data_IF_850751200015
#
_entry.id   IF_850751200015
#
_cell.length_a   1.000
_cell.length_b   1.000
_cell.length_c   1.000
_cell.angle_alpha   90.00
_cell.angle_beta   90.00
_cell.angle_gamma   90.00
#
_symmetry.space_group_name_H-M   'P 1'
#
loop_
_entity.id
_entity.type
_entity.pdbx_description
1 polymer ?
#
# COMPACT_ATOMS: atom_id res chain seq x y z
N UNK A 1 -38.35 30.96 -20.62
CA UNK A 1 -38.05 29.67 -20.19
C UNK A 1 -39.12 28.64 -19.82
N UNK A 2 -38.85 27.63 -20.79
CA UNK A 2 -39.91 26.82 -21.48
C UNK A 2 -39.26 25.62 -20.93
N UNK A 3 -39.63 25.21 -19.94
CA UNK A 3 -39.74 23.47 -19.37
C UNK A 3 -40.43 22.73 -19.90
N UNK A 4 -39.42 21.82 -20.77
CA UNK A 4 -39.94 20.87 -21.56
C UNK A 4 -40.04 19.18 -20.69
N UNK A 5 -41.18 19.34 -19.77
CA UNK A 5 -41.92 18.19 -19.59
C UNK A 5 -42.07 17.24 -20.46
N UNK A 6 -41.11 16.54 -20.62
CA UNK A 6 -40.61 14.85 -21.28
C UNK A 6 -41.68 14.06 -21.11
N UNK A 7 -43.09 13.79 -21.64
CA UNK A 7 -44.16 12.78 -21.70
C UNK A 7 -44.03 11.41 -22.26
N UNK A 8 -43.28 10.50 -21.72
CA UNK A 8 -42.77 9.55 -21.57
C UNK A 8 -44.36 8.90 -22.02
N UNK A 9 -45.20 8.95 -23.42
CA UNK A 9 -46.61 8.02 -23.31
C UNK A 9 -46.15 7.12 -24.71
N UNK A 10 -45.07 6.42 -25.14
CA UNK A 10 -45.10 5.30 -25.89
C UNK A 10 -45.00 3.89 -25.69
N UNK A 11 -45.42 2.89 -26.23
CA UNK A 11 -45.04 1.03 -25.02
C UNK A 11 -43.51 0.82 -25.45
N UNK A 12 -42.79 1.93 -26.69
CA UNK A 12 -41.40 1.86 -26.42
C UNK A 12 -40.50 2.76 -25.34
N UNK A 13 -41.42 4.28 -25.26
CA UNK A 13 -41.13 4.89 -24.02
C UNK A 13 -40.66 4.33 -23.07
N UNK A 14 -42.25 3.15 -22.65
CA UNK A 14 -41.81 3.00 -21.15
C UNK A 14 -40.62 1.58 -21.03
N UNK A 15 -40.14 1.41 -21.88
CA UNK A 15 -38.84 0.33 -21.84
C UNK A 15 -37.66 1.33 -21.49
N UNK A 16 -37.45 2.80 -22.36
CA UNK A 16 -36.25 2.87 -22.08
C UNK A 16 -36.58 3.72 -21.27
N UNK A 17 -37.74 4.37 -20.21
CA UNK A 17 -37.66 5.86 -19.13
C UNK A 17 -37.16 4.34 -17.88
N UNK A 18 -37.56 3.01 -18.25
CA UNK A 18 -37.47 1.80 -17.31
C UNK A 18 -35.94 1.59 -17.01
N UNK A 19 -35.16 1.63 -18.27
CA UNK A 19 -33.74 1.32 -18.29
C UNK A 19 -32.62 2.69 -18.05
N UNK A 20 -33.75 3.71 -18.08
CA UNK A 20 -33.22 5.05 -17.86
C UNK A 20 -32.78 5.24 -15.69
N UNK A 21 -34.16 4.92 -15.63
CA UNK A 21 -34.17 5.20 -14.25
C UNK A 21 -33.41 3.77 -13.13
N UNK A 22 -33.17 2.58 -13.78
CA UNK A 22 -32.29 1.70 -13.64
C UNK A 22 -30.79 2.84 -13.77
N UNK A 23 -30.14 3.20 -14.51
CA UNK A 23 -29.18 4.06 -15.25
C UNK A 23 -28.80 4.82 -13.47
N UNK A 24 -29.95 5.79 -13.65
CA UNK A 24 -29.38 6.55 -12.98
C UNK A 24 -29.32 5.62 -10.99
N UNK A 25 -30.26 5.29 -11.00
CA UNK A 25 -30.00 4.43 -9.45
C UNK A 25 -28.84 3.52 -9.27
N UNK A 26 -28.17 3.27 -10.38
CA UNK A 26 -26.53 2.29 -10.48
C UNK A 26 -25.77 3.35 -10.01
N UNK A 27 -26.25 4.25 -10.63
CA UNK A 27 -24.96 5.52 -10.98
C UNK A 27 -25.29 6.08 -9.78
N UNK A 28 -26.11 6.53 -9.00
CA UNK A 28 -26.30 7.08 -7.65
C UNK A 28 -25.93 6.57 -6.11
N UNK A 29 -25.81 4.36 -6.57
CA UNK A 29 -25.46 3.72 -5.78
C UNK A 29 -24.06 3.81 -5.81
N UNK A 30 -23.51 3.50 -6.91
CA UNK A 30 -22.22 3.60 -7.16
C UNK A 30 -21.65 4.98 -6.28
N UNK A 31 -22.10 6.01 -6.79
CA UNK A 31 -21.14 7.39 -6.52
C UNK A 31 -21.67 7.32 -4.56
N UNK A 32 -22.97 7.12 -3.91
CA UNK A 32 -23.09 6.80 -2.31
C UNK A 32 -22.04 5.46 -1.51
N UNK A 33 -21.70 4.86 -2.21
CA UNK A 33 -20.68 3.67 -2.25
C UNK A 33 -19.79 3.86 -2.10
N UNK A 34 -19.12 5.47 -3.15
CA UNK A 34 -17.47 5.74 -2.94
C UNK A 34 -17.70 6.64 -2.09
N UNK A 35 -18.83 7.61 -1.97
CA UNK A 35 -18.78 8.63 -0.88
C UNK A 35 -18.78 8.15 0.70
N UNK A 36 -19.21 6.99 0.65
CA UNK A 36 -19.05 6.11 2.23
C UNK A 36 -18.00 5.35 2.36
N UNK A 37 -17.29 5.26 1.50
CA UNK A 37 -15.92 4.80 1.53
C UNK A 37 -14.69 5.25 1.19
N UNK A 38 -14.91 6.29 1.45
CA UNK A 38 -14.07 8.01 1.21
C UNK A 38 -13.68 8.33 2.56
N UNK A 39 -15.64 8.39 3.24
CA UNK A 39 -15.64 8.97 4.52
C UNK A 39 -15.07 8.33 5.90
N UNK A 40 -15.32 6.75 5.69
CA UNK A 40 -14.59 5.86 6.48
C UNK A 40 -13.11 5.75 6.32
N UNK A 41 -12.70 6.83 5.67
CA UNK A 41 -11.03 6.59 5.59
C UNK A 41 -10.64 8.16 5.20
N UNK A 42 -11.69 9.10 6.01
CA UNK A 42 -11.11 10.56 6.25
C UNK A 42 -9.71 10.42 7.25
N UNK A 43 -9.07 11.15 7.05
CA UNK A 43 -7.55 11.63 7.38
C UNK A 43 -8.06 11.64 9.09
N UNK A 44 -8.34 11.01 9.69
CA UNK A 44 -8.19 10.89 11.51
C UNK A 44 -6.77 11.35 11.29
N UNK A 45 -6.32 12.72 12.27
CA UNK A 45 -5.21 12.69 12.47
C UNK A 45 -4.52 11.66 13.18
N UNK A 46 -3.96 10.62 12.63
CA UNK A 46 -3.18 9.52 13.71
C UNK A 46 -2.00 10.26 14.00
N UNK A 47 -1.79 10.59 15.10
CA UNK A 47 -0.92 11.00 15.98
C UNK A 47 0.08 9.59 15.70
N UNK A 48 1.73 9.99 14.72
CA UNK A 48 2.40 9.07 14.95
C UNK A 48 2.64 8.58 16.28
N UNK A 49 3.02 6.93 16.12
CA UNK A 49 3.38 6.41 17.03
C UNK A 49 4.78 7.48 17.48
N UNK A 50 4.89 7.82 18.98
CA UNK A 50 6.08 8.16 19.65
C UNK A 50 7.10 6.56 19.62
N UNK A 51 7.77 6.60 18.71
CA UNK A 51 9.08 5.73 19.07
C UNK A 51 9.92 6.02 20.10
N UNK A 52 9.76 6.01 21.19
CA UNK A 52 10.16 6.35 22.11
C UNK A 52 11.63 5.50 22.08
N UNK A 53 12.40 6.38 22.12
CA UNK A 53 13.39 6.09 23.05
C UNK A 53 13.37 5.90 24.21
N UNK A 54 13.30 4.53 24.57
CA UNK A 54 13.05 4.48 25.75
C UNK A 54 14.96 4.64 26.49
N UNK A 55 15.44 5.59 26.87
CA UNK A 55 16.38 6.30 27.55
C UNK A 55 15.91 5.63 29.02
N UNK A 56 16.29 3.94 29.41
CA UNK A 56 16.19 3.46 30.66
C UNK A 56 17.08 3.73 30.81
N UNK A 57 17.61 3.67 32.17
CA UNK A 57 19.44 4.04 32.92
C UNK A 57 20.03 2.82 33.03
N UNK A 58 20.93 2.83 33.20
CA UNK A 58 22.24 2.62 33.94
C UNK A 58 22.29 1.22 33.82
N UNK A 59 23.01 0.56 33.29
CA UNK A 59 24.14 0.05 33.10
C UNK A 59 25.32 -0.04 32.13
N UNK A 60 26.42 0.76 32.32
CA UNK A 60 27.14 0.42 31.11
C UNK A 60 27.99 -1.07 30.83
N UNK A 61 28.27 -1.13 29.70
CA UNK A 61 29.45 -1.22 29.65
C UNK A 61 29.85 -0.96 27.93
N UNK A 62 31.29 -0.60 27.78
CA UNK A 62 32.20 -0.21 26.66
C UNK A 62 31.75 0.21 25.37
N UNK A 63 31.93 1.58 25.26
CA UNK A 63 32.15 1.98 23.74
C UNK A 63 32.63 1.17 22.57
N UNK A 64 31.98 1.18 21.30
CA UNK A 64 32.49 1.53 20.34
C UNK A 64 32.76 2.96 19.41
N UNK A 65 33.91 3.67 19.32
CA UNK A 65 33.98 4.51 18.69
C UNK A 65 33.09 4.57 17.15
N UNK A 66 31.79 5.26 16.46
CA UNK A 66 31.54 5.24 14.94
C UNK A 66 29.95 5.90 15.13
N UNK A 67 29.49 7.13 15.92
CA UNK A 67 28.44 6.98 15.89
C UNK A 67 28.19 8.40 16.24
N UNK A 68 28.98 9.66 16.22
CA UNK A 68 28.95 10.66 15.99
C UNK A 68 28.63 11.57 14.84
N UNK A 69 27.81 11.47 14.03
CA UNK A 69 27.54 12.20 12.72
C UNK A 69 26.60 12.08 11.80
N UNK A 70 25.02 12.15 12.69
CA UNK A 70 23.90 12.25 11.97
C UNK A 70 22.67 12.88 12.62
N UNK A 71 23.60 14.19 13.67
CA UNK A 71 22.35 14.67 14.23
C UNK A 71 22.13 16.33 14.36
N UNK A 72 22.25 16.82 13.11
CA UNK A 72 21.74 18.01 12.82
C UNK A 72 20.87 18.21 10.97
N UNK A 73 19.79 17.85 11.11
CA UNK A 73 19.03 18.12 9.63
C UNK A 73 17.74 17.86 9.91
N UNK A 74 17.32 18.50 11.45
CA UNK A 74 16.02 19.21 11.21
C UNK A 74 15.68 20.27 10.49
N UNK A 75 14.28 20.07 9.94
CA UNK A 75 13.63 21.03 9.14
C UNK A 75 13.81 21.07 7.83
N UNK A 76 14.45 20.13 7.12
CA UNK A 76 14.43 19.97 5.73
C UNK A 76 13.41 20.01 5.01
N UNK A 77 13.11 20.80 3.88
CA UNK A 77 12.05 20.25 2.46
C UNK A 77 12.04 19.56 2.20
N UNK A 78 11.16 18.61 2.32
CA UNK A 78 10.88 17.19 2.07
C UNK A 78 11.45 16.81 0.35
N UNK A 79 12.99 16.46 0.41
CA UNK A 79 13.74 16.15 -0.94
C UNK A 79 12.56 15.24 -1.76
N UNK A 80 12.29 16.07 -2.76
CA UNK A 80 11.63 15.17 -4.17
C UNK A 80 12.64 14.01 -4.53
N UNK A 81 11.65 12.77 -4.34
CA UNK A 81 12.52 11.78 -4.30
C UNK A 81 12.79 11.29 -6.05
N UNK A 82 13.77 10.59 -6.19
CA UNK A 82 14.11 10.08 -7.12
C UNK A 82 13.73 8.81 -7.36
N UNK A 83 12.52 8.36 -7.51
CA UNK A 83 12.03 6.84 -7.34
C UNK A 83 12.07 5.83 -8.79
N UNK A 84 12.60 6.34 -9.70
CA UNK A 84 13.43 5.72 -10.75
C UNK A 84 14.68 5.41 -10.63
N UNK A 85 15.54 6.23 -9.35
CA UNK A 85 16.82 5.51 -8.87
C UNK A 85 17.11 4.62 -7.98
N UNK A 86 16.14 5.15 -7.06
CA UNK A 86 15.55 4.51 -6.17
C UNK A 86 15.30 2.84 -6.59
N UNK A 87 14.52 2.81 -7.65
CA UNK A 87 14.27 1.61 -8.60
C UNK A 87 15.26 0.92 -8.63
N UNK A 88 16.27 1.65 -9.44
CA UNK A 88 17.85 0.85 -9.89
C UNK A 88 18.32 0.65 -9.03
N UNK A 89 18.50 1.23 -7.82
CA UNK A 89 19.53 1.27 -6.61
C UNK A 89 19.58 -0.47 -6.27
N UNK A 90 20.78 -1.54 -5.82
CA UNK A 90 20.75 -2.73 -5.33
C UNK A 90 20.17 -2.53 -4.10
N UNK A 91 19.83 -3.39 -3.69
CA UNK A 91 18.93 -3.51 -2.01
C UNK A 91 19.59 -4.56 -1.35
N UNK A 92 20.06 -4.35 -0.15
CA UNK A 92 20.43 -5.18 0.67
C UNK A 92 19.35 -6.47 1.23
N UNK A 93 17.83 -5.89 1.06
CA UNK A 93 16.54 -6.58 1.38
C UNK A 93 16.90 -8.60 0.37
N UNK A 94 17.34 -9.59 1.38
CA UNK A 94 16.52 -10.49 0.25
C UNK A 94 15.21 -10.66 -0.38
N UNK A 95 15.01 -11.13 -1.29
CA UNK A 95 14.16 -11.29 -2.29
C UNK A 95 13.43 -12.80 -1.36
N UNK A 96 12.39 -12.60 -1.34
CA UNK A 96 11.42 -14.03 -1.43
C UNK A 96 10.17 -13.86 -1.89
N UNK A 97 10.47 -14.56 -2.91
CA UNK A 97 9.04 -14.84 -4.03
C UNK A 97 7.96 -15.11 -3.09
N UNK A 98 7.09 -14.69 -2.93
CA UNK A 98 5.68 -15.23 -2.33
C UNK A 98 5.23 -16.62 -3.11
N UNK A 99 4.79 -17.10 -1.69
CA UNK A 99 4.59 -18.68 -2.13
C UNK A 99 3.32 -18.31 -2.46
N UNK A 100 2.20 -19.24 -3.54
CA UNK A 100 0.76 -19.53 -3.74
C UNK A 100 0.11 -18.78 -3.07
N UNK A 101 0.19 -19.75 -1.55
CA UNK A 101 -0.26 -19.79 -0.36
C UNK A 101 -0.06 -18.29 0.62
N UNK A 102 0.23 -17.36 0.40
CA UNK A 102 0.60 -16.22 0.96
C UNK A 102 -0.93 -15.17 0.62
N UNK A 103 -1.45 -14.44 1.35
CA UNK A 103 -2.39 -13.38 1.67
C UNK A 103 -1.84 -11.94 1.19
N UNK A 104 -2.21 -11.56 0.17
CA UNK A 104 -1.71 -10.54 -0.84
C UNK A 104 -2.72 -8.98 0.28
N UNK A 105 -3.88 -9.85 0.95
CA UNK A 105 -4.36 -8.17 1.64
C UNK A 105 -4.79 -9.09 3.30
N UNK A 106 -4.80 -7.72 4.05
CA UNK A 106 -4.97 -7.73 5.31
C UNK A 106 -6.51 -8.98 5.52
N UNK A 107 -7.57 -8.80 4.57
CA UNK A 107 -8.77 -9.07 4.51
C UNK A 107 -8.73 -10.84 4.34
N UNK A 108 -7.57 -11.04 3.44
CA UNK A 108 -7.45 -12.81 3.13
C UNK A 108 -6.70 -13.21 4.30
N UNK A 109 -6.12 -12.77 4.63
CA UNK A 109 -5.12 -13.09 5.58
C UNK A 109 -6.11 -13.36 7.41
N UNK A 110 -6.78 -12.05 7.16
CA UNK A 110 -7.80 -12.48 8.43
C UNK A 110 -8.87 -13.43 7.99
N UNK A 111 -9.45 -13.47 6.77
CA UNK A 111 -10.04 -15.27 6.31
C UNK A 111 -9.35 -16.43 6.90
N UNK A 112 -8.25 -16.44 6.65
CA UNK A 112 -7.19 -17.68 6.98
C UNK A 112 -7.18 -18.00 8.47
N UNK A 113 -6.80 -16.64 9.12
CA UNK A 113 -6.75 -16.78 10.59
C UNK A 113 -7.66 -17.18 11.13
N UNK A 114 -9.15 -17.16 10.60
CA UNK A 114 -10.02 -17.60 11.56
C UNK A 114 -10.28 -19.26 11.19
N UNK A 115 -9.15 -20.04 10.58
CA UNK A 115 -9.24 -21.10 10.59
C UNK A 115 -8.89 -21.78 11.37
N UNK A 116 -8.47 -21.24 12.46
CA UNK A 116 -7.36 -21.18 13.98
C UNK A 116 -8.46 -21.25 14.87
N UNK A 117 -8.73 -22.59 15.78
CA UNK A 117 -9.41 -22.19 16.51
C UNK A 117 -9.48 -21.60 17.90
N UNK A 118 -8.12 -21.11 18.23
CA UNK A 118 -8.14 -19.90 19.54
C UNK A 118 -6.66 -19.23 18.78
N UNK A 119 -6.53 -17.97 19.04
CA UNK A 119 -5.60 -17.20 18.62
C UNK A 119 -4.14 -16.95 19.01
N UNK A 120 -3.83 -17.69 20.17
CA UNK A 120 -2.91 -18.84 21.01
C UNK A 120 -1.99 -19.46 19.80
N UNK A 121 -2.70 -20.34 18.96
CA UNK A 121 -2.48 -21.53 18.10
C UNK A 121 -1.85 -20.65 17.46
N UNK A 122 -2.41 -18.97 16.70
CA UNK A 122 -1.95 -18.70 15.31
C UNK A 122 -1.21 -18.16 15.72
N UNK A 123 -0.96 -16.87 16.88
CA UNK A 123 0.55 -16.29 16.88
C UNK A 123 1.61 -17.25 17.45
N UNK A 124 1.77 -18.58 17.67
CA UNK A 124 2.71 -19.18 17.86
C UNK A 124 3.60 -19.30 16.53
N UNK A 125 2.84 -19.05 15.33
CA UNK A 125 3.56 -19.21 14.03
C UNK A 125 4.37 -17.85 14.18
N UNK A 126 5.35 -18.30 13.93
CA UNK A 126 6.57 -17.50 12.98
C UNK A 126 7.10 -16.83 11.69
N UNK A 127 6.72 -18.19 10.48
CA UNK A 127 6.28 -17.95 9.35
C UNK A 127 5.68 -16.50 8.85
N UNK A 128 6.07 -15.98 7.97
CA UNK A 128 5.77 -14.69 7.61
C UNK A 128 4.39 -14.76 6.94
N UNK A 129 3.64 -15.32 7.03
CA UNK A 129 2.32 -15.54 6.85
C UNK A 129 1.64 -15.41 7.92
N UNK A 130 1.89 -16.20 8.72
CA UNK A 130 1.61 -16.52 10.19
C UNK A 130 1.40 -15.69 11.01
N UNK A 131 2.66 -14.37 10.96
CA UNK A 131 2.92 -13.09 11.36
C UNK A 131 1.22 -12.12 11.25
N UNK A 132 1.64 -12.11 9.36
CA UNK A 132 0.54 -11.23 8.69
C UNK A 132 -0.87 -12.01 9.26
N UNK A 133 -1.30 -12.70 9.16
CA UNK A 133 -2.75 -13.71 9.79
C UNK A 133 -2.43 -12.95 10.66
N UNK A 134 -1.61 -13.44 12.11
CA UNK A 134 -1.77 -12.74 13.54
C UNK A 134 -1.98 -11.28 13.25
N UNK A 135 -1.42 -10.72 12.45
CA UNK A 135 -1.57 -9.04 12.73
C UNK A 135 -2.89 -8.42 12.31
N UNK A 136 -3.88 -9.27 11.04
CA UNK A 136 -5.01 -9.31 10.75
C UNK A 136 -5.92 -9.03 11.48
N UNK A 137 -6.00 -10.51 12.50
CA UNK A 137 -6.64 -10.64 13.47
C UNK A 137 -6.61 -9.75 14.50
N UNK A 138 -5.68 -9.34 15.21
CA UNK A 138 -5.21 -8.21 15.89
C UNK A 138 -5.93 -6.61 15.75
N UNK A 139 -5.73 -6.50 14.08
CA UNK A 139 -6.25 -5.00 13.89
C UNK A 139 -7.46 -5.25 13.37
N UNK A 140 -8.41 -6.21 13.29
CA UNK A 140 -9.78 -6.86 13.72
C UNK A 140 -10.24 -6.49 14.86
N UNK A 141 -9.94 -7.14 16.03
CA UNK A 141 -9.93 -6.87 17.05
C UNK A 141 -10.11 -5.23 17.65
N UNK A 142 -8.91 -4.37 17.06
CA UNK A 142 -8.90 -2.95 17.12
C UNK A 142 -10.68 -2.17 16.47
N UNK A 143 -10.81 -2.97 15.54
CA UNK A 143 -11.82 -1.84 15.14
C UNK A 143 -13.01 -2.30 15.14
N UNK A 144 -13.75 -2.96 16.22
CA UNK A 144 -14.28 -3.72 16.73
C UNK A 144 -14.77 -2.81 18.08
N UNK A 145 -15.81 -1.89 17.86
CA UNK A 145 -16.46 -1.17 19.72
C UNK A 145 -16.69 -2.62 20.18
N UNK A 146 -15.92 -2.17 21.32
CA UNK A 146 -16.14 -3.53 22.28
C UNK A 146 -17.22 -3.84 22.55
N UNK A 147 -17.99 -4.44 22.08
CA UNK A 147 -19.75 -4.55 22.40
C UNK A 147 -20.40 -6.00 22.18
N UNK A 148 -19.81 -6.72 21.41
CA UNK A 148 -19.68 -8.50 20.85
C UNK A 148 -18.63 -9.34 20.87
N UNK A 149 -19.04 -9.69 22.25
CA UNK A 149 -18.41 -11.44 22.71
C UNK A 149 -18.22 -12.32 21.40
N UNK A 150 -18.45 -11.98 20.24
CA UNK A 150 -18.38 -13.09 19.16
C UNK A 150 -17.23 -12.61 18.27
N UNK A 151 -16.35 -12.03 18.42
CA UNK A 151 -15.12 -11.83 17.80
C UNK A 151 -14.28 -12.43 18.93
N UNK A 152 -13.79 -13.86 18.74
CA UNK A 152 -12.39 -14.26 19.53
C UNK A 152 -10.84 -13.23 20.11
N UNK A 153 -11.61 -12.24 20.68
CA UNK A 153 -10.49 -11.14 20.76
C UNK A 153 -9.84 -10.76 22.69
N UNK A 154 -10.37 -12.22 23.42
CA UNK A 154 -10.29 -11.91 24.44
C UNK A 154 -8.76 -11.98 24.95
N UNK A 155 -7.59 -12.24 24.62
CA UNK A 155 -6.47 -12.15 24.57
C UNK A 155 -5.84 -10.83 25.11
N UNK A 156 -5.00 -10.70 26.16
CA UNK A 156 -4.55 -9.99 26.36
C UNK A 156 -3.62 -8.43 25.37
N UNK A 157 -3.06 -9.34 24.27
CA UNK A 157 -2.20 -8.64 23.80
C UNK A 157 -2.91 -8.01 22.60
N UNK A 158 -4.18 -8.74 22.67
CA UNK A 158 -5.20 -7.54 21.65
C UNK A 158 -5.62 -6.68 22.09
N UNK A 159 -5.77 -5.84 23.18
CA UNK A 159 -6.30 -4.88 23.20
C UNK A 159 -4.70 -3.71 23.53
N UNK A 160 -3.51 -4.12 23.39
CA UNK A 160 -2.96 -3.35 23.08
C UNK A 160 -2.75 -2.42 21.94
N UNK A 161 -2.86 -0.82 21.90
CA UNK A 161 -3.15 -0.69 20.51
C UNK A 161 -2.07 -0.68 19.82
N UNK A 162 -0.67 -1.38 20.24
CA UNK A 162 0.58 -1.03 19.43
C UNK A 162 0.56 -2.25 18.81
N UNK A 163 -0.29 -3.67 19.28
CA UNK A 163 0.53 -5.11 19.16
C UNK A 163 0.29 -5.28 17.49
N UNK A 164 -1.08 -5.00 17.22
CA UNK A 164 -1.31 -5.11 15.44
C UNK A 164 -0.03 -4.99 14.76
N UNK A 165 0.10 -3.52 14.95
CA UNK A 165 1.09 -2.85 14.01
C UNK A 165 2.46 -3.24 13.71
N UNK A 166 2.87 -3.61 15.20
CA UNK A 166 4.53 -3.98 15.25
C UNK A 166 4.21 -5.66 15.07
N UNK A 167 3.57 -6.18 15.00
CA UNK A 167 3.64 -7.90 14.57
C UNK A 167 3.04 -7.50 13.18
N UNK A 168 2.83 -6.63 12.28
CA UNK A 168 2.95 -6.34 10.93
C UNK A 168 3.70 -6.10 10.59
N UNK A 169 4.51 -5.03 11.06
CA UNK A 169 5.90 -4.43 11.17
C UNK A 169 7.01 -5.52 10.75
N UNK A 170 6.74 -6.51 11.62
CA UNK A 170 7.30 -7.57 12.02
C UNK A 170 6.95 -8.54 10.53
N UNK A 171 5.95 -8.84 10.24
CA UNK A 171 5.13 -9.44 8.88
C UNK A 171 6.14 -8.95 7.47
N UNK A 172 6.27 -7.67 7.73
CA UNK A 172 6.92 -6.54 6.64
C UNK A 172 8.40 -7.44 6.69
N UNK A 173 8.98 -7.22 7.79
CA UNK A 173 10.55 -7.46 8.24
C UNK A 173 10.73 -8.80 7.66
N UNK A 174 10.07 -9.69 7.62
CA UNK A 174 10.52 -11.01 7.41
C UNK A 174 9.99 -11.05 5.32
N UNK A 175 9.83 -9.63 4.49
CA UNK A 175 9.61 -10.16 3.16
C UNK A 175 8.03 -10.66 2.94
N UNK A 176 7.14 -10.73 4.09
CA UNK A 176 5.76 -10.48 3.34
C UNK A 176 5.03 -9.50 2.72
N UNK A 177 4.85 -9.80 1.34
CA UNK A 177 4.66 -8.83 0.27
C UNK A 177 3.15 -8.14 1.01
N UNK A 178 1.92 -8.62 0.88
CA UNK A 178 1.06 -8.00 1.66
C UNK A 178 1.40 -7.22 2.96
N UNK A 179 2.06 -7.66 3.66
CA UNK A 179 2.44 -6.78 5.54
C UNK A 179 3.20 -5.88 4.51
N UNK A 180 4.11 -5.74 3.58
CA UNK A 180 4.79 -4.61 3.32
C UNK A 180 4.35 -3.75 3.04
N UNK A 181 3.03 -4.12 1.79
CA UNK A 181 2.35 -2.84 0.99
C UNK A 181 1.10 -2.46 1.72
N UNK A 182 0.76 -3.02 2.74
CA UNK A 182 -0.47 -2.59 3.73
C UNK A 182 0.46 -1.71 4.88
N UNK A 183 1.36 -1.80 5.21
CA UNK A 183 2.08 -0.80 5.88
C UNK A 183 2.09 0.58 5.15
N UNK A 184 2.58 0.13 3.58
CA UNK A 184 3.13 1.07 2.62
C UNK A 184 1.54 2.23 2.22
N UNK A 185 0.82 1.29 2.73
CA UNK A 185 -0.90 2.16 1.75
C UNK A 185 -1.07 2.71 3.23
N UNK A 186 -1.15 2.23 4.97
CA UNK A 186 -1.28 3.24 5.91
C UNK A 186 -0.60 4.28 6.28
N UNK A 187 0.57 4.64 6.00
CA UNK A 187 1.72 5.60 5.73
C UNK A 187 2.31 6.09 4.42
N UNK A 188 1.71 6.68 3.64
CA UNK A 188 2.10 6.97 2.44
C UNK A 188 3.12 8.07 2.13
N UNK A 189 3.43 8.82 3.50
CA UNK A 189 4.35 9.48 3.96
C UNK A 189 5.52 9.70 4.58
N UNK A 190 5.22 8.51 4.96
CA UNK A 190 6.90 7.80 5.84
C UNK A 190 7.44 6.68 5.51
N UNK A 191 7.49 6.48 4.05
CA UNK A 191 8.11 4.69 4.30
C UNK A 191 9.72 4.99 4.67
N UNK A 192 10.57 5.97 4.79
CA UNK A 192 11.88 6.12 4.72
C UNK A 192 12.15 6.23 6.31
N UNK A 193 10.96 6.72 7.07
CA UNK A 193 11.07 6.53 8.65
C UNK A 193 10.55 5.21 9.49
N UNK A 194 10.17 4.57 8.80
CA UNK A 194 9.49 3.30 9.05
C UNK A 194 10.41 1.97 9.06
N UNK A 195 10.84 1.62 10.53
CA UNK A 195 11.78 0.28 10.79
C UNK A 195 10.64 -1.12 11.26
N UNK A 196 11.46 -1.92 10.36
CA UNK A 196 10.35 -2.96 9.93
C UNK A 196 10.90 -4.35 11.17
N UNK A 197 12.20 -3.43 12.07
CA UNK A 197 12.35 -4.49 13.31
C UNK A 197 13.77 -4.82 13.01
N UNK A 198 14.40 -5.05 12.00
CA UNK A 198 15.13 -6.29 11.53
C UNK A 198 16.59 -5.47 10.98
N UNK A 199 16.36 -3.97 11.10
CA UNK A 199 17.24 -2.87 10.55
C UNK A 199 16.83 -2.80 8.84
N UNK A 200 15.71 -3.34 8.38
CA UNK A 200 15.52 -2.65 7.18
C UNK A 200 14.21 -1.67 7.34
N UNK A 201 14.47 -0.99 6.19
CA UNK A 201 13.15 0.13 6.05
C UNK A 201 12.24 -0.18 5.49
N UNK A 202 10.64 0.75 5.39
CA UNK A 202 9.60 -0.02 4.51
C UNK A 202 9.69 0.71 3.19
N UNK A 203 10.70 1.53 2.91
CA UNK A 203 10.79 2.04 1.45
C UNK A 203 11.45 1.04 0.81
N UNK A 204 12.68 0.61 1.44
CA UNK A 204 13.92 -0.32 0.82
C UNK A 204 12.67 -1.99 0.37
N UNK A 205 12.22 -2.31 1.46
CA UNK A 205 11.57 -3.35 1.21
C UNK A 205 10.05 -3.24 0.17
N UNK A 206 9.55 -1.68 -0.16
CA UNK A 206 8.54 -1.70 -1.15
C UNK A 206 9.35 -1.42 -2.07
N UNK A 207 10.45 -0.73 -2.63
CA UNK A 207 11.04 -0.86 -3.73
C UNK A 207 11.86 -2.04 -4.18
N UNK A 208 11.99 -3.06 -3.11
CA UNK A 208 12.60 -4.56 -3.16
C UNK A 208 11.86 -5.25 -3.79
N UNK A 209 9.99 -5.30 -3.27
CA UNK A 209 8.65 -5.60 -4.16
C UNK A 209 8.57 -5.11 -5.66
N UNK A 210 9.28 -4.06 -5.66
CA UNK A 210 8.85 -3.45 -7.26
C UNK A 210 9.54 -4.00 -8.62
N UNK A 211 10.99 -3.62 -7.73
CA UNK A 211 11.88 -4.65 -8.46
C UNK A 211 11.86 -5.77 -9.24
N UNK A 212 10.69 -6.43 -8.64
CA UNK A 212 10.82 -7.87 -8.74
C UNK A 212 9.26 -7.91 -9.59
N UNK A 213 8.73 -7.10 -9.84
CA UNK A 213 7.58 -6.49 -10.39
C UNK A 213 6.45 -7.26 -10.12
N UNK A 214 6.62 -7.20 -8.23
CA UNK A 214 5.36 -6.83 -8.16
C UNK A 214 4.42 -5.45 -8.29
N UNK A 215 3.02 -5.95 -9.07
CA UNK A 215 2.28 -5.16 -9.84
C UNK A 215 1.55 -3.80 -8.48
N UNK A 216 1.30 -4.49 -7.75
CA UNK A 216 0.89 -3.61 -6.88
C UNK A 216 1.61 -2.48 -6.15
N UNK A 217 3.71 -2.89 -5.37
CA UNK A 217 4.02 -1.96 -5.15
C UNK A 217 4.77 -0.91 -6.53
N UNK A 218 4.47 -1.25 -7.86
CA UNK A 218 4.55 -0.96 -8.86
C UNK A 218 3.25 0.47 -8.58
N UNK A 219 2.08 0.09 -8.74
CA UNK A 219 1.07 0.95 -8.94
C UNK A 219 0.46 2.01 -7.61
N UNK A 220 1.75 1.30 -6.30
CA UNK A 220 1.93 2.36 -5.26
C UNK A 220 2.57 3.49 -5.39
N UNK A 221 3.81 2.81 -6.13
CA UNK A 221 5.08 4.16 -6.24
C UNK A 221 4.10 4.85 -7.46
N UNK A 222 3.62 4.56 -8.40
CA UNK A 222 3.05 5.20 -9.57
C UNK A 222 2.19 6.42 -8.89
N UNK A 223 0.86 5.72 -8.10
CA UNK A 223 0.24 6.91 -7.51
C UNK A 223 0.60 7.60 -6.34
N UNK A 224 1.76 6.98 -5.39
CA UNK A 224 2.76 7.78 -4.93
C UNK A 224 3.11 9.37 -5.73
N UNK A 225 3.52 8.99 -6.89
CA UNK A 225 3.95 10.08 -7.52
C UNK A 225 2.73 11.26 -8.48
N UNK A 226 1.57 11.05 -8.30
CA UNK A 226 0.56 11.72 -8.61
C UNK A 226 0.48 12.34 -7.59
N UNK A 227 0.70 12.31 -6.18
CA UNK A 227 0.52 13.18 -4.92
C UNK A 227 1.50 14.62 -5.10
N UNK A 228 1.47 15.58 -5.62
CA UNK A 228 2.43 16.48 -5.32
C UNK A 228 3.95 16.58 -5.86
N UNK A 229 4.70 17.23 -4.80
CA UNK A 229 6.01 17.34 -5.58
C UNK A 229 6.70 15.91 -4.94
N UNK A 230 6.56 14.48 -4.41
CA UNK A 230 6.71 13.81 -4.29
C UNK A 230 8.28 13.56 -5.29
N UNK A 231 7.77 13.93 -5.70
CA UNK A 231 8.93 12.57 -7.62
C UNK A 231 9.51 13.28 -8.10
N UNK A 232 10.32 13.39 -8.28
CA UNK A 232 11.91 14.76 -9.43
C UNK A 232 11.22 14.59 -10.46
N UNK A 233 10.46 13.55 -11.50
CA UNK A 233 10.42 13.71 -12.52
C UNK A 233 9.17 12.79 -12.73
N UNK A 234 7.70 13.17 -12.10
CA UNK A 234 6.52 12.82 -11.68
C UNK A 234 6.06 12.05 -13.02
N UNK A 235 5.62 12.62 -14.51
CA UNK A 235 5.35 12.46 -15.74
C UNK A 235 6.23 11.11 -15.91
N UNK A 236 7.94 11.65 -15.95
CA UNK A 236 8.55 10.11 -16.83
C UNK A 236 8.47 9.35 -16.20
N UNK A 237 8.22 9.33 -14.68
CA UNK A 237 8.36 7.89 -13.32
C UNK A 237 7.12 7.26 -13.48
N UNK A 238 6.00 7.91 -13.70
CA UNK A 238 4.73 7.53 -13.97
C UNK A 238 4.80 6.71 -15.10
N UNK A 239 4.82 7.51 -16.83
CA UNK A 239 5.26 6.18 -17.64
C UNK A 239 5.87 4.97 -17.50
N UNK A 240 7.69 5.51 -17.20
CA UNK A 240 8.39 4.01 -16.46
C UNK A 240 7.57 3.10 -15.78
N UNK A 241 7.01 3.66 -14.65
CA UNK A 241 6.02 2.46 -13.88
C UNK A 241 4.88 1.69 -14.70
N UNK A 242 4.23 2.61 -15.46
CA UNK A 242 3.53 1.96 -16.34
C UNK A 242 4.06 0.47 -17.15
N UNK A 243 5.38 1.12 -17.50
CA UNK A 243 5.96 0.09 -18.77
C UNK A 243 6.62 -1.37 -17.88
N UNK A 244 7.14 -0.65 -16.82
CA UNK A 244 7.70 -1.62 -15.67
C UNK A 244 6.26 -3.15 -15.48
N UNK A 245 4.92 -2.65 -15.28
CA UNK A 245 3.87 -3.26 -15.44
C UNK A 245 3.54 -4.02 -16.74
N UNK A 246 3.69 -3.38 -17.58
CA UNK A 246 2.68 -4.19 -18.75
C UNK A 246 4.07 -5.21 -19.08
N UNK A 247 5.33 -5.19 -18.46
CA UNK A 247 6.32 -5.92 -18.76
C UNK A 247 6.12 -7.15 -17.30
N UNK A 248 6.14 -6.72 -16.80
CA UNK A 248 5.58 -8.07 -15.49
C UNK A 248 4.38 -8.54 -15.71
N UNK A 249 3.14 -8.53 -16.69
CA UNK A 249 2.27 -8.72 -17.11
C UNK A 249 2.41 -9.72 -18.39
N UNK A 250 3.57 -10.15 -19.31
CA UNK A 250 3.79 -10.45 -20.24
C UNK A 250 2.89 -9.40 -21.81
N UNK A 251 1.99 -8.22 -21.23
CA UNK A 251 1.34 -7.76 -22.13
C UNK A 251 2.16 -7.07 -23.18
N UNK A 252 1.90 -7.13 -24.45
CA UNK A 252 2.34 -6.07 -25.25
C UNK A 252 1.81 -4.90 -25.39
N UNK A 253 2.36 -3.56 -24.88
CA UNK A 253 1.53 -2.19 -25.32
C UNK A 253 2.12 -1.90 -26.85
N UNK A 254 1.26 -0.93 -27.38
CA UNK A 254 1.76 -0.10 -28.25
C UNK A 254 1.33 1.09 -28.48
N UNK A 255 2.44 1.79 -28.45
CA UNK A 255 2.69 3.41 -28.10
C UNK A 255 1.11 4.07 -29.08
N UNK A 256 0.75 3.43 -30.08
CA UNK A 256 -0.19 3.88 -30.74
C UNK A 256 -1.44 4.24 -30.28
N UNK A 257 -1.61 3.63 -28.81
CA UNK A 257 -3.21 3.36 -28.52
C UNK A 257 -2.94 3.75 -27.12
N UNK A 258 -2.35 4.88 -27.24
CA UNK A 258 -2.14 6.23 -26.47
C UNK A 258 -3.47 6.61 -25.28
N UNK A 259 -4.72 5.73 -25.52
CA UNK A 259 -5.94 5.82 -24.89
C UNK A 259 -5.74 4.92 -23.04
N UNK A 260 -4.59 3.71 -23.27
CA UNK A 260 -3.68 3.27 -22.29
C UNK A 260 -3.12 3.62 -21.11
N UNK A 261 -3.12 4.84 -20.20
CA UNK A 261 -3.09 5.30 -19.01
C UNK A 261 -1.45 5.48 -18.92
N UNK A 262 -0.70 6.19 -20.52
CA UNK A 262 0.36 6.98 -20.28
C UNK A 262 0.25 8.46 -20.21
N UNK A 263 0.91 9.23 -19.65
CA UNK A 263 0.93 10.83 -19.94
C UNK A 263 1.70 11.78 -20.27
N UNK A 264 1.60 12.72 -21.01
CA UNK A 264 2.22 13.71 -21.97
C UNK A 264 2.39 13.36 -23.29
N UNK A 265 3.22 13.59 -24.37
CA UNK A 265 3.51 13.36 -25.49
C UNK A 265 3.76 12.55 -25.80
N UNK A 266 4.09 11.88 -27.28
CA UNK A 266 4.92 10.81 -27.74
C UNK A 266 6.07 11.03 -27.58
N UNK A 267 6.96 12.15 -27.14
CA UNK A 267 8.24 12.38 -27.12
C UNK A 267 8.79 11.94 -25.49
N UNK A 268 7.59 12.29 -24.85
CA UNK A 268 7.61 11.62 -23.18
C UNK A 268 7.56 10.33 -22.88
N UNK A 269 6.50 10.01 -23.56
CA UNK A 269 6.06 7.89 -23.78
C UNK A 269 7.81 7.94 -24.21
N UNK A 270 8.36 7.77 -25.43
CA UNK A 270 9.61 7.46 -25.79
C UNK A 270 10.60 7.83 -25.09
N UNK A 271 10.91 8.63 -24.04
CA UNK A 271 11.45 8.56 -23.23
C UNK A 271 11.77 7.89 -22.23
N UNK A 272 10.23 7.69 -21.29
CA UNK A 272 10.24 6.54 -20.83
C UNK A 272 10.46 5.02 -20.91
N UNK A 273 10.41 4.77 -22.53
CA UNK A 273 10.90 3.71 -23.34
C UNK A 273 12.03 3.21 -23.04
N UNK A 274 12.78 4.43 -23.61
CA UNK A 274 14.34 4.66 -23.31
C UNK A 274 15.02 4.39 -21.72
N UNK A 275 14.48 4.93 -20.79
CA UNK A 275 14.44 4.91 -19.26
C UNK A 275 14.55 3.08 -19.00
N UNK A 276 13.12 2.88 -19.33
CA UNK A 276 12.98 1.58 -18.71
C UNK A 276 13.74 0.42 -19.45
N UNK A 277 13.60 0.57 -20.61
CA UNK A 277 14.87 -0.57 -21.41
C UNK A 277 16.43 -0.03 -20.89
N UNK A 278 16.82 0.84 -20.30
CA UNK A 278 18.23 1.43 -18.90
C UNK A 278 18.40 0.19 -17.98
N UNK A 279 17.11 0.67 -17.56
CA UNK A 279 17.30 0.21 -16.23
C UNK A 279 17.08 -1.48 -15.68
N UNK A 280 16.96 -2.40 -16.82
CA UNK A 280 16.96 -4.16 -17.09
C UNK A 280 16.60 -4.58 -16.06
N UNK A 281 15.63 -3.88 -15.23
CA UNK A 281 14.58 -4.23 -14.09
C UNK A 281 13.68 -5.63 -15.08
N UNK A 282 13.44 -6.59 -13.88
CA UNK A 282 12.39 -7.65 -15.02
C UNK A 282 12.71 -8.97 -15.76
N UNK A 283 14.07 -9.77 -14.73
CA UNK A 283 14.70 -10.98 -15.47
C UNK A 283 14.32 -12.02 -14.84
#
# INVERSE_FOLDING_TARGET
MREKNANCVDKNGLKNCAWMVVAVLTAAMVIALTTLWMERRAPGNRAQPAWQTASSGIVSPRAFPGADQAGAALFGRQATVDVLEQLAAPRATPWVPAATSQSATLSEAYQRAMEFPVFDSLASRKDPEGLFETAAWADACRQVEVHDATLRCGDSRLRDPAYAETVLARAAGTGQAGAILELAMRYPTSWNTISLGNGVMLDDALYMLAQHGNLRALDLLRQWCTLGNHCKEPTLTRNVLMLLMFRATGVSYQAADAASGFEGSAADIRRAESRAAQMGLLH
#
